data_IF_533380574884
#
_entry.id   IF_533380574884
#
_cell.length_a   1.000
_cell.length_b   1.000
_cell.length_c   1.000
_cell.angle_alpha   90.00
_cell.angle_beta   90.00
_cell.angle_gamma   90.00
#
_symmetry.space_group_name_H-M   'P 1'
#
loop_
_entity.id
_entity.type
_entity.pdbx_description
1 polymer ?
#
# COMPACT_ATOMS: atom_id res chain seq x y z
N UNK A 1 -18.37 20.51 -11.27
CA UNK A 1 -18.02 20.33 -10.30
C UNK A 1 -16.79 19.17 -10.69
N UNK A 2 -15.83 19.22 -10.93
CA UNK A 2 -14.53 18.23 -11.48
C UNK A 2 -14.71 16.87 -10.66
N UNK A 3 -15.23 15.74 -11.63
CA UNK A 3 -14.99 14.53 -11.51
C UNK A 3 -13.88 13.97 -11.56
N UNK A 4 -13.65 12.65 -10.97
CA UNK A 4 -12.59 11.63 -11.66
C UNK A 4 -12.85 10.35 -11.91
N UNK A 5 -13.85 10.13 -12.45
CA UNK A 5 -14.58 9.06 -13.05
C UNK A 5 -13.22 8.43 -13.76
N UNK A 6 -12.49 9.01 -14.47
CA UNK A 6 -11.37 7.97 -15.09
C UNK A 6 -10.24 7.96 -14.18
N UNK A 7 -10.16 8.10 -12.97
CA UNK A 7 -9.29 7.83 -12.06
C UNK A 7 -9.57 6.37 -11.58
N UNK A 8 -8.22 5.46 -11.60
CA UNK A 8 -8.85 4.13 -10.62
C UNK A 8 -7.35 4.07 -9.31
N UNK A 9 -7.59 3.84 -8.36
CA UNK A 9 -7.32 3.61 -6.95
C UNK A 9 -6.96 2.83 -6.41
N UNK A 10 -5.70 1.97 -5.85
CA UNK A 10 -5.75 0.70 -5.56
C UNK A 10 -5.13 1.22 -3.82
N UNK A 11 -5.94 0.38 -3.19
CA UNK A 11 -5.42 0.80 -1.56
C UNK A 11 -5.08 -0.45 -1.01
N UNK A 12 -3.75 -0.99 -0.87
CA UNK A 12 -3.15 -2.10 0.11
C UNK A 12 -3.30 -2.10 1.52
N UNK A 13 -4.00 -2.90 2.11
CA UNK A 13 -4.09 -3.19 3.42
C UNK A 13 -3.15 -3.80 4.63
N UNK A 14 -1.81 -3.27 4.41
CA UNK A 14 -0.56 -4.13 4.83
C UNK A 14 -0.73 -4.50 6.36
N UNK A 15 -2.50 -4.27 7.27
CA UNK A 15 -2.17 -4.89 8.49
C UNK A 15 -1.40 -6.51 8.58
N UNK A 16 -0.82 -6.70 10.10
CA UNK A 16 -0.37 -8.08 10.22
C UNK A 16 -1.83 -8.83 10.97
N UNK A 17 -3.19 -8.65 11.08
CA UNK A 17 -4.08 -9.71 11.52
C UNK A 17 -4.65 -9.96 10.22
N UNK A 18 -4.65 -11.26 10.24
CA UNK A 18 -5.35 -12.22 9.05
C UNK A 18 -6.70 -11.73 8.51
N UNK A 19 -7.12 -11.68 9.71
CA UNK A 19 -9.13 -11.03 9.56
C UNK A 19 -8.65 -9.51 9.02
N UNK A 20 -9.12 -8.75 8.10
CA UNK A 20 -9.30 -8.12 7.37
C UNK A 20 -10.87 -6.95 8.01
N UNK A 21 -11.43 -7.78 8.86
CA UNK A 21 -12.50 -7.17 9.22
C UNK A 21 -12.00 -6.33 10.66
N UNK A 22 -10.81 -6.86 11.58
CA UNK A 22 -10.46 -6.89 12.60
C UNK A 22 -9.34 -5.51 12.50
N UNK A 23 -8.87 -5.74 11.25
CA UNK A 23 -7.98 -4.41 10.94
C UNK A 23 -8.51 -2.79 10.98
N UNK A 24 -7.41 -1.85 12.27
CA UNK A 24 -7.65 -0.45 12.29
C UNK A 24 -7.22 -0.01 11.17
N UNK A 25 -6.36 -0.24 10.48
CA UNK A 25 -5.44 -0.05 9.59
C UNK A 25 -6.73 0.20 8.30
N UNK A 26 -7.08 -0.97 8.38
CA UNK A 26 -8.07 -1.23 7.23
C UNK A 26 -9.30 -0.27 7.13
N UNK A 27 -10.09 -0.09 8.41
CA UNK A 27 -11.24 1.14 8.70
C UNK A 27 -10.63 2.38 8.34
N UNK A 28 -9.55 2.81 8.64
CA UNK A 28 -8.93 4.18 8.24
C UNK A 28 -8.96 4.41 6.52
N UNK A 29 -8.25 3.16 6.14
CA UNK A 29 -7.79 3.25 4.34
C UNK A 29 -9.61 3.18 3.94
N UNK A 30 -10.54 2.31 4.55
CA UNK A 30 -11.80 2.97 4.02
C UNK A 30 -12.19 4.52 4.26
N UNK A 31 -11.89 4.88 4.91
CA UNK A 31 -12.47 6.49 5.43
C UNK A 31 -12.06 7.13 4.13
N UNK A 32 -10.80 6.77 4.29
CA UNK A 32 -9.81 7.74 2.75
C UNK A 32 -10.31 7.39 1.33
N UNK A 33 -10.77 6.24 1.26
CA UNK A 33 -11.38 5.65 0.19
C UNK A 33 -12.36 6.07 -0.36
N UNK A 34 -13.32 5.85 1.02
CA UNK A 34 -14.57 6.10 0.40
C UNK A 34 -14.85 8.07 0.45
N UNK A 35 -13.63 8.76 0.46
CA UNK A 35 -13.69 10.55 0.33
C UNK A 35 -13.12 10.50 -1.61
N UNK A 36 -12.70 9.41 -2.05
CA UNK A 36 -12.17 9.54 -3.31
C UNK A 36 -12.90 8.60 -4.05
N UNK A 37 -13.43 7.94 -3.41
CA UNK A 37 -14.78 7.25 -4.38
C UNK A 37 -16.54 8.42 -4.18
N UNK A 38 -16.48 9.18 -3.53
CA UNK A 38 -17.28 10.10 -3.56
C UNK A 38 -16.96 11.30 -4.48
N UNK A 39 -15.68 11.22 -4.86
CA UNK A 39 -15.30 12.38 -6.20
C UNK A 39 -15.40 11.57 -7.10
N UNK A 40 -16.08 9.95 -7.38
CA UNK A 40 -15.56 9.69 -8.90
C UNK A 40 -14.30 8.89 -9.09
N UNK A 41 -13.82 8.55 -8.35
CA UNK A 41 -12.71 7.54 -8.39
C UNK A 41 -13.43 6.56 -8.00
N UNK A 42 -12.56 5.53 -9.21
CA UNK A 42 -12.86 3.78 -8.88
C UNK A 42 -11.50 3.42 -7.97
N UNK A 43 -12.47 2.78 -6.44
CA UNK A 43 -11.72 2.03 -5.35
C UNK A 43 -11.65 0.67 -5.11
N UNK A 44 -10.45 -0.09 -4.86
CA UNK A 44 -10.12 -1.05 -4.42
C UNK A 44 -9.18 -0.71 -3.43
N UNK A 45 -9.51 -1.89 -2.30
CA UNK A 45 -9.09 -1.97 -1.37
C UNK A 45 -8.74 -3.34 -1.43
N UNK A 46 -7.55 -4.07 -1.35
CA UNK A 46 -6.83 -5.40 -0.79
C UNK A 46 -6.26 -5.26 0.36
N UNK A 47 -6.83 -6.61 0.95
CA UNK A 47 -5.87 -7.45 2.13
C UNK A 47 -5.06 -7.86 1.80
N UNK A 48 -3.40 -7.64 1.90
CA UNK A 48 -2.41 -8.34 1.38
C UNK A 48 -2.20 -10.20 1.75
N UNK A 49 -2.74 -9.96 3.63
CA UNK A 49 -2.63 -11.39 4.11
C UNK A 49 -3.81 -12.23 3.78
N UNK A 50 -4.41 -11.84 2.48
CA UNK A 50 -5.48 -12.84 1.95
C UNK A 50 -4.75 -13.52 0.88
N UNK A 51 -3.34 -13.29 0.67
CA UNK A 51 -2.53 -13.59 -0.33
C UNK A 51 -1.78 -14.27 -0.21
N UNK A 52 -1.03 -15.74 -1.02
CA UNK A 52 -0.20 -16.45 -0.75
C UNK A 52 1.17 -15.71 -1.39
N UNK A 53 1.91 -14.74 -0.35
CA UNK A 53 2.88 -14.24 -1.32
C UNK A 53 4.87 -14.66 -0.85
N UNK A 54 5.47 -14.68 -1.90
CA UNK A 54 6.64 -15.30 -1.69
C UNK A 54 7.44 -14.07 -1.13
N UNK A 55 8.18 -14.39 -0.27
CA UNK A 55 9.52 -13.48 0.23
C UNK A 55 10.53 -13.09 -0.56
N UNK A 56 10.65 -12.08 -0.88
CA UNK A 56 12.34 -11.89 -1.91
C UNK A 56 12.24 -10.46 -3.04
N UNK A 57 13.40 -10.59 -3.48
CA UNK A 57 13.27 -9.21 -4.55
C UNK A 57 12.90 -10.07 -6.35
N UNK A 58 11.73 -10.88 -6.01
CA UNK A 58 11.27 -11.81 -6.96
C UNK A 58 10.20 -11.76 -7.89
N UNK A 59 9.79 -11.54 -8.92
CA UNK A 59 8.82 -10.58 -9.72
C UNK A 59 7.57 -11.92 -9.43
N UNK A 60 7.73 -13.58 -9.61
CA UNK A 60 7.02 -14.49 -9.32
C UNK A 60 8.03 -15.67 -8.63
N UNK A 61 7.77 -15.64 -7.29
CA UNK A 61 8.66 -16.86 -6.72
C UNK A 61 8.42 -18.75 -6.91
N UNK A 62 7.13 -18.47 -8.22
CA UNK A 62 6.86 -20.15 -8.54
C UNK A 62 8.08 -20.34 -9.97
N UNK A 63 8.70 -19.08 -10.27
CA UNK A 63 9.95 -19.18 -11.60
C UNK A 63 10.73 -20.26 -10.96
N UNK A 64 11.07 -20.01 -10.26
CA UNK A 64 12.50 -20.52 -9.83
C UNK A 64 12.09 -21.77 -8.39
N UNK A 65 10.93 -22.35 -8.30
CA UNK A 65 10.73 -23.43 -8.12
C UNK A 65 10.67 -23.32 -6.26
N UNK A 66 10.97 -21.33 -5.90
CA UNK A 66 11.31 -21.49 -4.55
C UNK A 66 9.35 -21.70 -3.35
N UNK A 67 8.56 -21.61 -4.51
CA UNK A 67 6.80 -21.66 -3.80
C UNK A 67 6.44 -22.72 -5.25
N UNK A 68 5.13 -23.43 -4.71
CA UNK A 68 4.43 -23.48 -5.06
C UNK A 68 3.18 -22.85 -6.05
N UNK A 69 2.72 -21.97 -5.06
CA UNK A 69 2.47 -20.70 -5.50
C UNK A 69 2.43 -19.76 -5.10
N UNK A 70 2.26 -18.29 -5.29
CA UNK A 70 2.76 -16.82 -5.60
C UNK A 70 1.45 -15.99 -5.92
N UNK A 71 0.93 -15.29 -5.14
CA UNK A 71 -0.38 -14.52 -5.77
C UNK A 71 -0.01 -12.86 -6.38
N UNK A 72 1.59 -12.95 -5.73
CA UNK A 72 1.88 -11.60 -6.35
C UNK A 72 1.88 -11.04 -7.86
N UNK A 73 1.85 -11.73 -8.47
CA UNK A 73 2.46 -11.61 -10.22
C UNK A 73 0.35 -11.00 -10.57
N UNK A 74 -0.58 -11.50 -9.59
CA UNK A 74 -1.92 -10.97 -9.59
C UNK A 74 -2.19 -9.61 -8.85
N UNK A 75 -1.40 -9.76 -7.82
CA UNK A 75 -1.19 -8.64 -7.09
C UNK A 75 -0.93 -6.99 -7.86
N UNK A 76 0.60 -7.34 -8.35
CA UNK A 76 1.16 -6.17 -9.42
C UNK A 76 0.53 -6.06 -10.30
N UNK A 77 -0.07 -6.80 -11.07
CA UNK A 77 -0.93 -6.54 -12.38
C UNK A 77 -2.27 -5.12 -12.04
N UNK A 78 -3.15 -5.43 -10.46
CA UNK A 78 -4.14 -4.54 -10.16
C UNK A 78 -2.97 -2.95 -9.54
N UNK A 79 -1.45 -3.07 -9.30
CA UNK A 79 -1.36 -2.34 -8.75
C UNK A 79 -0.86 -1.27 -10.92
N UNK A 80 -0.50 -2.09 -11.42
CA UNK A 80 -0.39 -1.53 -12.81
C UNK A 80 -1.56 -0.99 -13.38
N UNK A 81 -2.71 -1.46 -12.93
CA UNK A 81 -4.18 -0.90 -13.29
C UNK A 81 -4.38 0.28 -12.68
N UNK A 82 -3.75 0.44 -11.62
CA UNK A 82 -4.30 1.48 -10.31
C UNK A 82 -3.45 2.86 -11.26
N UNK A 83 -4.12 4.15 -11.19
CA UNK A 83 -3.24 5.73 -11.25
C UNK A 83 -2.56 5.96 -9.86
N UNK A 84 -3.34 5.52 -8.83
CA UNK A 84 -2.93 5.63 -7.35
C UNK A 84 -2.93 4.67 -6.70
N UNK A 85 -1.80 4.53 -6.05
CA UNK A 85 -1.45 3.62 -5.11
C UNK A 85 -1.34 4.31 -3.62
N UNK A 86 -2.13 3.67 -2.51
CA UNK A 86 -2.19 3.75 -0.93
C UNK A 86 -1.42 2.66 -0.19
N UNK A 87 -0.41 3.01 0.15
CA UNK A 87 -0.10 1.56 1.65
C UNK A 87 -0.77 1.85 2.97
N UNK A 88 -1.26 1.23 3.31
CA UNK A 88 -2.36 1.52 4.65
C UNK A 88 -1.07 0.48 5.62
N UNK A 89 -0.40 0.86 6.36
CA UNK A 89 0.55 0.25 7.48
C UNK A 89 0.03 0.78 9.06
N UNK A 90 -0.22 -0.80 9.92
CA UNK A 90 0.15 -0.10 11.43
C UNK A 90 1.84 0.29 11.62
N UNK A 91 1.69 0.66 12.66
CA UNK A 91 2.94 1.02 13.48
C UNK A 91 3.41 0.24 14.26
N UNK A 92 4.69 -0.36 14.28
CA UNK A 92 4.98 -1.31 15.33
C UNK A 92 6.58 -0.95 15.40
N UNK A 93 6.58 -0.77 16.89
CA UNK A 93 8.02 -0.26 17.52
C UNK A 93 8.87 0.97 16.25
N UNK A 94 7.61 2.17 16.23
CA UNK A 94 8.00 3.19 15.36
C UNK A 94 8.37 3.01 14.29
N UNK A 95 7.89 1.96 13.80
CA UNK A 95 8.40 1.13 12.04
C UNK A 95 6.88 0.85 11.47
N UNK A 96 6.97 0.80 10.12
CA UNK A 96 5.70 -0.13 9.01
C UNK A 96 5.85 -1.71 9.47
N UNK A 97 5.11 -1.97 9.07
CA UNK A 97 4.49 -3.44 9.40
C UNK A 97 5.35 -4.54 8.39
N UNK A 98 5.55 -5.39 8.83
CA UNK A 98 6.58 -6.86 7.89
C UNK A 98 5.79 -6.71 6.50
N UNK A 99 4.12 -6.64 6.51
CA UNK A 99 3.84 -6.70 5.28
C UNK A 99 4.15 -5.61 4.65
N UNK A 100 3.99 -4.57 4.74
CA UNK A 100 4.57 -3.31 4.30
C UNK A 100 5.48 -3.35 3.62
N UNK A 101 7.01 -4.30 3.92
CA UNK A 101 8.15 -4.20 3.54
C UNK A 101 7.69 -5.02 2.53
N UNK A 102 7.40 -6.09 3.01
CA UNK A 102 7.17 -7.70 1.50
C UNK A 102 6.72 -6.82 0.48
N UNK A 103 5.21 -6.04 0.53
CA UNK A 103 5.18 -5.30 -0.61
C UNK A 103 5.86 -4.38 -1.09
N UNK A 104 6.50 -3.65 -0.26
CA UNK A 104 7.85 -2.72 -1.04
C UNK A 104 9.00 -3.59 -1.92
N UNK A 105 9.24 -4.65 -1.22
CA UNK A 105 10.63 -5.67 -2.10
C UNK A 105 10.01 -6.27 -3.40
N UNK A 106 8.46 -6.58 -3.18
CA UNK A 106 8.10 -7.18 -4.18
C UNK A 106 7.77 -6.12 -5.35
N UNK A 107 7.67 -4.90 -4.94
CA UNK A 107 7.64 -4.20 -6.05
C UNK A 107 8.63 -3.55 -6.70
N UNK A 108 9.74 -3.95 -6.02
CA UNK A 108 11.31 -3.08 -6.50
C UNK A 108 11.62 -4.29 -7.39
N UNK A 109 10.76 -5.63 -7.30
CA UNK A 109 11.55 -6.51 -8.31
C UNK A 109 11.25 -6.22 -9.61
N UNK A 110 10.30 -5.23 -9.87
CA UNK A 110 10.15 -4.31 -11.32
C UNK A 110 10.58 -3.18 -11.52
N UNK A 111 12.11 -2.39 -10.80
CA UNK A 111 12.18 -1.47 -10.72
C UNK A 111 13.05 -1.28 -11.79
N UNK A 112 13.28 -1.95 -12.23
CA UNK A 112 14.27 -1.91 -13.43
C UNK A 112 13.35 -1.45 -15.22
N UNK A 113 12.11 -2.27 -14.62
CA UNK A 113 11.50 -2.32 -16.03
C UNK A 113 10.69 -0.83 -17.04
N UNK A 114 10.86 -1.32 -17.76
CA UNK A 114 10.46 -0.03 -18.57
C UNK A 114 9.12 0.06 -19.50
N UNK A 115 8.48 0.47 -19.36
CA UNK A 115 7.12 1.19 -20.49
C UNK A 115 7.40 0.88 -21.89
N UNK A 116 6.50 0.80 -23.18
CA UNK A 116 6.86 1.20 -24.23
C UNK A 116 7.45 2.61 -24.37
N UNK A 117 7.20 3.50 -23.55
CA UNK A 117 7.85 5.10 -24.15
C UNK A 117 9.59 4.64 -23.35
N UNK A 118 9.93 3.88 -23.28
CA UNK A 118 10.95 3.88 -22.48
C UNK A 118 11.24 4.16 -20.51
N UNK A 119 9.88 4.61 -20.11
CA UNK A 119 10.45 5.47 -18.97
C UNK A 119 10.16 3.62 -17.88
N UNK A 120 10.13 4.06 -16.84
CA UNK A 120 10.82 3.25 -15.50
C UNK A 120 8.61 2.90 -15.35
N UNK A 121 8.44 1.63 -14.96
CA UNK A 121 7.30 0.89 -15.11
C UNK A 121 6.08 1.77 -14.09
N UNK A 122 6.40 2.51 -13.43
CA UNK A 122 5.50 2.97 -12.62
C UNK A 122 5.31 5.08 -12.58
N UNK A 123 6.09 5.36 -13.65
CA UNK A 123 6.40 6.57 -13.89
C UNK A 123 4.37 7.10 -14.63
N UNK A 124 4.63 8.22 -13.94
CA UNK A 124 3.05 9.17 -14.42
C UNK A 124 2.03 8.08 -13.36
N UNK A 125 2.23 7.59 -12.52
CA UNK A 125 1.43 6.97 -10.96
C UNK A 125 1.65 7.97 -10.17
N UNK A 126 0.53 8.26 -9.42
CA UNK A 126 0.68 8.75 -7.67
C UNK A 126 0.62 7.65 -6.65
N UNK A 127 1.47 7.85 -5.62
CA UNK A 127 1.65 7.34 -4.48
C UNK A 127 1.06 7.93 -3.16
N UNK A 128 0.73 7.22 -1.82
CA UNK A 128 0.56 8.02 -0.82
C UNK A 128 0.49 7.00 0.50
N UNK A 129 0.14 7.16 1.70
CA UNK A 129 0.17 6.35 2.57
C UNK A 129 -0.48 6.81 3.88
N UNK A 130 -1.46 5.52 4.67
CA UNK A 130 -2.28 5.82 5.26
C UNK A 130 -1.42 4.93 7.09
N UNK A 131 -1.73 5.35 7.84
CA UNK A 131 -0.99 4.71 9.13
C UNK A 131 -1.39 4.54 10.27
N UNK A 132 -1.65 3.58 10.70
CA UNK A 132 -2.50 3.72 12.54
C UNK A 132 -1.84 2.84 13.69
N UNK A 133 -1.73 3.48 14.45
CA UNK A 133 -0.94 2.94 15.81
C UNK A 133 -1.37 3.51 17.37
N UNK A 134 -1.29 3.45 18.11
CA UNK A 134 -0.97 3.29 19.52
C UNK A 134 0.65 4.03 20.20
N UNK A 135 1.16 4.22 19.03
CA UNK A 135 2.76 4.66 19.62
C UNK A 135 3.44 5.33 18.19
N UNK A 136 3.93 6.32 19.11
CA UNK A 136 4.61 7.11 17.82
C UNK A 136 5.23 6.62 16.59
N UNK A 137 5.21 7.38 15.29
CA UNK A 137 5.81 6.35 14.47
C UNK A 137 5.31 7.30 13.54
N UNK A 138 4.29 7.46 12.85
CA UNK A 138 3.54 8.22 11.68
C UNK A 138 4.33 8.17 10.65
N UNK A 139 5.27 9.86 10.74
CA UNK A 139 6.00 10.37 9.97
C UNK A 139 7.26 9.36 9.31
N UNK A 140 8.14 7.99 10.61
CA UNK A 140 8.80 7.39 10.44
C UNK A 140 8.45 6.45 9.45
N UNK A 141 6.74 5.91 9.66
CA UNK A 141 6.29 4.97 8.28
C UNK A 141 6.26 5.40 7.40
N UNK A 142 5.73 6.54 7.47
CA UNK A 142 5.24 7.29 5.66
C UNK A 142 6.83 7.80 4.95
N UNK A 143 7.87 8.42 5.78
CA UNK A 143 8.94 8.16 5.24
C UNK A 143 9.37 7.64 4.29
N UNK A 144 9.39 6.18 5.32
CA UNK A 144 10.15 4.94 4.72
C UNK A 144 8.94 4.50 3.10
N UNK A 145 7.98 4.46 3.51
CA UNK A 145 7.15 4.05 2.35
C UNK A 145 7.18 4.99 1.58
N UNK A 146 6.91 6.62 1.59
CA UNK A 146 7.32 7.51 0.34
C UNK A 146 8.27 7.69 -0.29
N UNK A 147 9.23 7.42 0.79
CA UNK A 147 10.87 7.19 -0.51
C UNK A 147 10.91 6.25 -1.20
N UNK A 148 10.21 5.13 -0.47
CA UNK A 148 10.34 3.92 -1.76
C UNK A 148 10.02 3.61 -3.22
N UNK A 149 8.03 4.60 -2.35
CA UNK A 149 7.41 4.66 -4.05
C UNK A 149 8.64 5.73 -4.48
N UNK A 150 8.59 7.22 -4.50
CA UNK A 150 9.23 7.69 -5.02
C UNK A 150 10.84 7.38 -5.77
N UNK A 151 11.67 6.64 -5.09
CA UNK A 151 12.48 5.39 -5.54
C UNK A 151 12.22 4.69 -6.70
N UNK A 152 10.98 3.88 -6.90
CA UNK A 152 10.80 3.05 -7.88
C UNK A 152 10.33 3.93 -8.90
N UNK A 153 9.59 5.23 -8.89
CA UNK A 153 8.68 5.78 -9.96
C UNK A 153 7.69 6.58 -10.25
N UNK A 154 7.31 6.76 -8.64
CA UNK A 154 6.16 7.16 -8.15
C UNK A 154 6.60 8.43 -7.79
N UNK A 155 4.87 9.25 -8.37
CA UNK A 155 5.26 10.85 -7.80
C UNK A 155 4.26 10.69 -6.80
N UNK A 156 5.36 11.86 -6.05
CA UNK A 156 4.74 11.74 -4.35
C UNK A 156 3.86 13.03 -4.29
N UNK A 157 2.49 13.54 -4.22
CA UNK A 157 1.91 14.61 -4.16
C UNK A 157 2.01 15.51 -2.99
N UNK A 158 1.62 16.81 -3.07
CA UNK A 158 1.69 17.37 -1.29
C UNK A 158 0.31 16.82 -0.69
N UNK A 159 0.80 16.51 0.74
CA UNK A 159 -0.13 16.08 1.74
C UNK A 159 -0.22 14.20 1.85
N UNK A 160 1.15 13.69 1.13
CA UNK A 160 0.74 12.09 0.71
C UNK A 160 0.19 11.63 1.70
N UNK A 161 0.59 11.59 2.71
CA UNK A 161 0.04 10.67 4.19
C UNK A 161 -0.75 11.50 5.20
N UNK A 162 -1.81 9.66 5.58
CA UNK A 162 -2.61 10.71 6.89
C UNK A 162 -2.15 9.45 7.86
N UNK A 163 -2.84 9.61 9.15
CA UNK A 163 -2.38 8.97 10.42
C UNK A 163 -3.17 9.24 11.23
N UNK A 164 -3.37 8.07 12.27
CA UNK A 164 -3.96 7.99 13.58
C UNK A 164 -3.24 7.49 14.64
N UNK A 165 -2.82 7.98 15.49
CA UNK A 165 -2.41 7.84 16.93
C UNK A 165 -3.22 7.76 18.12
N UNK A 166 -3.51 6.42 18.46
CA UNK A 166 -3.87 6.40 20.09
C UNK A 166 -3.25 6.52 21.07
N UNK A 167 -3.97 6.57 21.90
CA UNK A 167 -3.23 6.64 23.25
C UNK A 167 -2.05 5.36 23.62
N UNK A 168 -0.88 5.63 23.95
CA UNK A 168 0.09 4.40 23.99
C UNK A 168 -0.18 3.44 25.11
N UNK A 169 -0.11 2.39 25.43
CA UNK A 169 -0.72 1.03 25.81
C UNK A 169 -2.38 0.60 26.02
N UNK A 170 -2.76 0.61 26.75
CA UNK A 170 -3.81 -0.27 26.84
C UNK A 170 -5.23 0.38 25.99
N UNK A 171 -4.71 1.64 25.68
CA UNK A 171 -5.58 2.56 24.83
C UNK A 171 -6.27 2.49 23.92
N UNK A 172 -7.56 2.67 23.00
CA UNK A 172 -8.69 2.21 22.15
C UNK A 172 -7.86 2.51 20.64
N UNK A 173 -7.73 1.70 19.72
CA UNK A 173 -7.55 1.83 18.32
C UNK A 173 -8.34 2.71 17.60
N UNK A 174 -8.02 2.79 16.19
CA UNK A 174 -8.80 3.12 15.51
C UNK A 174 -10.44 2.42 14.91
N UNK A 175 -11.65 3.69 15.43
CA UNK A 175 -12.54 2.84 15.25
C UNK A 175 -13.03 1.72 16.49
N UNK A 176 -12.62 2.07 17.20
CA UNK A 176 -13.11 1.54 18.69
C UNK A 176 -14.07 2.18 19.11
#
# INVERSE_FOLDING_TARGET
MTTYDDLKALFLNCSIKYDAAQSHTRRLLARSAGIMDSQGVDVEILHVLEHEIGFGMVKDATEDGSRSRDDWPGIQRRIMDADILVIGTPIWLGMKSSVSMLVIERMYAYSGDRNEKGQYLYYGKTAGCVVTGNEDGIKACAMQILYAMAHIGYTIPPQPDCGWIGEAGPGPSYGD
#
